data_IF_289633952335
#
_entry.id   IF_289633952335
#
_cell.length_a   1.000
_cell.length_b   1.000
_cell.length_c   1.000
_cell.angle_alpha   90.00
_cell.angle_beta   90.00
_cell.angle_gamma   90.00
#
_symmetry.space_group_name_H-M   'P 1'
#
loop_
_entity.id
_entity.type
_entity.pdbx_description
1 polymer ?
#
# COMPACT_ATOMS: atom_id res chain seq x y z
N UNK A 1 4.11 -12.40 -13.06
CA UNK A 1 3.82 -13.31 -12.56
C UNK A 1 4.52 -14.18 -13.57
N UNK A 2 4.61 -15.65 -13.71
CA UNK A 2 5.01 -16.09 -15.10
C UNK A 2 3.75 -17.67 -14.86
N UNK A 3 3.39 -17.45 -15.72
CA UNK A 3 2.51 -19.14 -16.19
C UNK A 3 2.84 -19.83 -17.44
N UNK A 4 2.99 -21.24 -17.35
CA UNK A 4 3.05 -22.23 -18.13
C UNK A 4 1.97 -22.95 -18.18
N UNK A 5 1.84 -22.46 -19.67
CA UNK A 5 0.32 -23.46 -20.07
C UNK A 5 0.86 -24.62 -20.52
N UNK A 6 0.33 -25.70 -20.41
CA UNK A 6 0.72 -27.25 -21.03
C UNK A 6 -0.76 -27.80 -21.66
N UNK A 7 -0.93 -28.28 -22.71
CA UNK A 7 -1.85 -28.29 -23.63
C UNK A 7 -1.93 -30.18 -23.37
N UNK A 8 -2.57 -30.89 -23.11
CA UNK A 8 -2.45 -32.45 -23.25
C UNK A 8 -3.77 -33.27 -23.74
N UNK A 9 -4.01 -34.16 -24.19
CA UNK A 9 -5.18 -34.90 -25.08
C UNK A 9 -5.89 -35.90 -23.39
N UNK A 10 -6.69 -36.29 -23.18
CA UNK A 10 -7.65 -37.19 -22.35
C UNK A 10 -6.49 -38.41 -22.02
N UNK A 11 -5.96 -38.66 -22.99
CA UNK A 11 -4.88 -39.54 -22.33
C UNK A 11 -3.31 -39.01 -22.24
N UNK A 12 -3.07 -37.84 -21.76
CA UNK A 12 -2.41 -37.27 -20.99
C UNK A 12 -0.92 -37.03 -22.30
N UNK A 13 -1.32 -37.19 -23.53
CA UNK A 13 -0.04 -36.78 -24.62
C UNK A 13 -0.15 -35.10 -25.02
N UNK A 14 0.38 -35.12 -25.47
CA UNK A 14 0.63 -33.63 -26.02
C UNK A 14 0.18 -33.16 -26.84
N UNK A 15 -0.67 -32.16 -27.04
CA UNK A 15 -1.41 -31.37 -28.20
C UNK A 15 -0.85 -29.93 -28.65
N UNK A 16 -0.33 -29.91 -29.52
CA UNK A 16 0.94 -28.98 -30.26
C UNK A 16 -0.56 -28.13 -30.72
N UNK A 17 -0.11 -26.80 -31.24
CA UNK A 17 -0.48 -25.49 -31.75
C UNK A 17 -1.81 -24.95 -31.13
N UNK A 18 -2.67 -25.80 -29.84
CA UNK A 18 -3.46 -25.34 -29.24
C UNK A 18 -3.61 -24.14 -28.83
N UNK A 19 -5.06 -23.62 -29.89
CA UNK A 19 -5.45 -22.58 -29.34
C UNK A 19 -5.71 -21.47 -27.82
N UNK A 20 -5.41 -20.77 -27.29
CA UNK A 20 -5.29 -20.60 -26.20
C UNK A 20 -6.37 -18.93 -25.84
N UNK A 21 -7.67 -19.25 -24.75
CA UNK A 21 -8.16 -17.99 -24.96
C UNK A 21 -7.84 -18.09 -23.33
N UNK A 22 -7.19 -16.66 -22.99
CA UNK A 22 -7.40 -15.90 -21.61
C UNK A 22 -8.41 -14.65 -21.78
N UNK A 23 -8.92 -15.19 -20.46
CA UNK A 23 -10.56 -13.79 -20.46
C UNK A 23 -10.21 -13.60 -18.85
N UNK A 24 -9.85 -12.22 -18.47
CA UNK A 24 -10.73 -11.52 -17.24
C UNK A 24 -12.34 -12.16 -17.01
N UNK A 25 -11.99 -12.67 -15.76
CA UNK A 25 -13.85 -12.82 -15.26
C UNK A 25 -13.92 -11.69 -14.43
N UNK A 26 -13.13 -11.20 -13.30
CA UNK A 26 -13.85 -10.60 -12.60
C UNK A 26 -12.49 -9.96 -11.58
N UNK A 27 -12.15 -9.11 -11.43
CA UNK A 27 -11.19 -8.64 -10.00
C UNK A 27 -12.20 -7.65 -8.50
N UNK A 28 -11.48 -8.56 -7.48
CA UNK A 28 -12.18 -8.13 -6.13
C UNK A 28 -10.98 -7.33 -5.46
N UNK A 29 -10.96 -7.18 -4.59
CA UNK A 29 -10.37 -6.40 -3.63
C UNK A 29 -10.26 -7.86 -2.50
N UNK A 30 -9.39 -7.00 -1.44
CA UNK A 30 -9.30 -8.11 -0.39
C UNK A 30 -10.40 -8.33 0.49
N UNK A 31 -11.41 -7.76 0.46
CA UNK A 31 -12.72 -7.49 1.53
C UNK A 31 -14.09 -8.18 0.13
N UNK A 32 -13.21 -8.88 -1.04
CA UNK A 32 -14.26 -9.96 -1.99
C UNK A 32 -15.12 -8.58 -2.67
N UNK A 33 -15.54 -7.35 -2.30
CA UNK A 33 -16.38 -6.50 -3.58
C UNK A 33 -15.36 -6.43 -4.67
N UNK A 34 -16.19 -6.32 -5.62
CA UNK A 34 -15.95 -6.21 -6.99
C UNK A 34 -15.33 -5.31 -7.43
N UNK A 35 -13.89 -4.97 -8.38
CA UNK A 35 -13.55 -3.94 -8.65
C UNK A 35 -13.59 -3.42 -9.98
N UNK A 36 -14.43 -2.72 -10.59
CA UNK A 36 -14.13 -1.98 -12.08
C UNK A 36 -13.17 -0.97 -12.53
N UNK A 37 -13.02 -0.60 -11.33
CA UNK A 37 -11.47 0.12 -11.76
C UNK A 37 -10.41 -0.07 -11.50
N UNK A 38 -10.05 -1.35 -11.29
CA UNK A 38 -8.28 -1.52 -12.04
C UNK A 38 -8.47 -1.50 -13.00
N UNK A 39 -6.95 -1.18 -13.36
CA UNK A 39 -6.17 -1.38 -14.57
C UNK A 39 -6.30 -2.88 -15.37
N UNK A 40 -6.25 -2.77 -16.71
CA UNK A 40 -5.95 -4.24 -17.31
C UNK A 40 -4.73 -5.04 -16.74
N UNK A 41 -4.87 -6.11 -17.10
CA UNK A 41 -4.24 -7.04 -17.24
C UNK A 41 -2.87 -6.65 -18.32
N UNK A 42 -1.99 -6.75 -18.46
CA UNK A 42 -0.82 -6.83 -19.03
C UNK A 42 -0.21 -8.95 -19.21
N UNK A 43 -0.27 -9.21 -20.53
CA UNK A 43 0.28 -10.44 -20.46
C UNK A 43 1.67 -10.13 -22.02
N UNK A 44 2.81 -10.40 -21.24
CA UNK A 44 3.74 -10.93 -22.44
C UNK A 44 3.94 -12.08 -22.72
N UNK A 45 3.59 -12.80 -24.06
CA UNK A 45 4.52 -13.66 -25.16
C UNK A 45 5.69 -13.88 -24.75
N UNK A 46 6.35 -14.69 -24.07
CA UNK A 46 7.87 -15.01 -23.77
C UNK A 46 8.61 -16.09 -25.43
N UNK A 47 7.56 -16.15 -26.03
CA UNK A 47 8.17 -17.01 -27.03
C UNK A 47 8.62 -15.25 -28.24
N UNK A 48 7.77 -14.42 -28.36
CA UNK A 48 7.93 -13.48 -29.36
C UNK A 48 8.16 -11.63 -28.38
N UNK A 49 8.47 -11.62 -27.13
CA UNK A 49 8.44 -10.86 -26.40
C UNK A 49 7.91 -10.05 -26.56
N UNK A 50 6.16 -9.82 -26.92
CA UNK A 50 5.16 -9.20 -27.31
C UNK A 50 4.11 -8.62 -25.84
N UNK A 51 4.02 -7.96 -25.61
CA UNK A 51 3.11 -7.58 -24.59
C UNK A 51 1.58 -7.33 -25.13
N UNK A 52 0.79 -7.79 -24.29
CA UNK A 52 -1.02 -7.20 -24.66
C UNK A 52 -1.52 -6.66 -23.70
N UNK A 53 -1.97 -5.59 -24.13
CA UNK A 53 -2.97 -5.51 -22.98
C UNK A 53 -4.52 -5.41 -23.13
N UNK A 54 -5.55 -5.74 -21.88
CA UNK A 54 -6.72 -6.00 -21.94
C UNK A 54 -7.39 -6.96 -21.13
N UNK A 55 -8.70 -7.25 -21.23
CA UNK A 55 -9.53 -8.53 -20.61
C UNK A 55 -9.57 -9.63 -20.84
N UNK A 56 -9.16 -9.81 -23.14
CA UNK A 56 -9.56 -10.78 -23.68
C UNK A 56 -7.97 -10.91 -24.45
N UNK A 57 -7.74 -12.18 -24.73
CA UNK A 57 -6.56 -12.87 -25.00
C UNK A 57 -6.34 -13.64 -25.80
N UNK A 58 -5.82 -13.80 -26.58
CA UNK A 58 -5.61 -15.23 -27.79
C UNK A 58 -4.04 -15.38 -28.04
N UNK A 59 -3.65 -16.77 -27.59
CA UNK A 59 -2.62 -17.21 -28.32
C UNK A 59 -2.46 -18.46 -28.64
N UNK A 60 -1.60 -19.29 -28.93
CA UNK A 60 -1.23 -20.39 -29.32
C UNK A 60 -0.18 -21.23 -28.85
N UNK A 61 -0.24 -22.84 -28.56
CA UNK A 61 0.57 -23.42 -27.50
C UNK A 61 1.62 -23.68 -28.91
N UNK A 62 3.38 -23.79 -28.70
CA UNK A 62 4.27 -23.99 -29.57
C UNK A 62 3.93 -25.55 -30.00
N UNK A 63 5.33 -25.87 -30.66
CA UNK A 63 5.35 -27.47 -31.16
C UNK A 63 5.59 -28.19 -29.94
N UNK A 64 5.92 -27.63 -28.55
CA UNK A 64 6.05 -28.77 -27.65
C UNK A 64 4.58 -28.51 -26.94
N UNK A 65 3.79 -28.30 -27.66
CA UNK A 65 2.41 -27.83 -26.67
C UNK A 65 2.37 -27.03 -25.29
N UNK A 66 3.34 -26.02 -25.51
CA UNK A 66 3.62 -25.36 -24.20
C UNK A 66 3.31 -23.40 -24.85
N UNK A 67 2.45 -22.93 -24.11
CA UNK A 67 2.99 -21.68 -23.79
C UNK A 67 3.19 -20.66 -22.71
N UNK A 68 4.38 -20.05 -22.67
CA UNK A 68 4.87 -19.59 -21.36
C UNK A 68 4.39 -17.93 -21.33
N UNK A 69 3.67 -17.68 -20.34
CA UNK A 69 3.72 -15.92 -20.79
C UNK A 69 3.56 -15.81 -19.10
N UNK A 70 4.20 -14.19 -19.07
CA UNK A 70 4.06 -12.85 -17.96
C UNK A 70 2.88 -12.31 -17.76
N UNK A 71 2.77 -12.86 -16.86
CA UNK A 71 1.16 -11.67 -16.39
C UNK A 71 1.58 -11.02 -15.52
N UNK A 72 1.20 -9.33 -15.34
CA UNK A 72 1.38 -8.21 -14.31
C UNK A 72 0.50 -6.84 -14.41
N UNK A 73 0.09 -6.60 -13.76
CA UNK A 73 -1.25 -5.22 -13.33
C UNK A 73 -0.32 -3.83 -13.08
N UNK A 74 0.41 -3.47 -14.40
CA UNK A 74 1.08 -2.75 -14.06
C UNK A 74 0.17 -0.97 -13.37
N UNK A 75 -1.01 -1.41 -13.45
CA UNK A 75 -2.11 0.04 -13.29
C UNK A 75 -3.14 -0.28 -12.25
N UNK A 76 -2.61 -1.74 -11.57
CA UNK A 76 -3.46 -2.52 -10.77
C UNK A 76 -3.62 -1.83 -9.25
N UNK A 77 -4.61 -1.55 -8.95
CA UNK A 77 -5.30 -1.08 -7.36
C UNK A 77 -4.56 -1.54 -6.33
N UNK A 78 -4.23 -2.78 -6.37
CA UNK A 78 -4.32 -3.91 -5.41
C UNK A 78 -5.47 -5.05 -5.31
N UNK A 79 -5.75 -5.72 -6.33
CA UNK A 79 -6.72 -6.74 -6.64
C UNK A 79 -6.17 -8.12 -6.62
N UNK A 80 -7.13 -8.87 -6.25
CA UNK A 80 -7.52 -10.28 -7.08
C UNK A 80 -7.83 -10.29 -8.29
N UNK A 81 -7.44 -10.72 -9.17
CA UNK A 81 -8.03 -10.86 -10.84
C UNK A 81 -8.07 -12.94 -10.96
N UNK A 82 -9.39 -12.76 -11.11
CA UNK A 82 -9.67 -14.55 -11.62
C UNK A 82 -9.63 -14.52 -13.28
N UNK A 83 -8.30 -15.21 -13.63
CA UNK A 83 -8.71 -15.20 -15.36
C UNK A 83 -9.38 -16.66 -15.44
N UNK A 84 -10.22 -17.64 -16.49
CA UNK A 84 -10.43 -18.48 -17.46
C UNK A 84 -9.16 -18.15 -18.24
N UNK A 85 -8.55 -19.55 -18.44
CA UNK A 85 -7.96 -20.04 -19.46
C UNK A 85 -8.32 -21.03 -20.31
N UNK A 86 -9.04 -20.88 -21.51
CA UNK A 86 -9.88 -22.19 -22.75
C UNK A 86 -9.01 -22.47 -23.39
N UNK A 87 -8.75 -24.19 -23.66
CA UNK A 87 -8.08 -24.78 -24.63
C UNK A 87 -9.06 -24.97 -25.72
N UNK A 88 -8.79 -25.03 -27.11
CA UNK A 88 -9.35 -25.32 -27.88
C UNK A 88 -10.99 -25.36 -28.22
N UNK A 89 -11.66 -24.16 -27.51
CA UNK A 89 -12.78 -24.08 -27.07
C UNK A 89 -13.49 -24.87 -26.09
N UNK A 90 -12.91 -25.81 -25.45
CA UNK A 90 -13.63 -26.95 -25.22
C UNK A 90 -13.25 -27.23 -23.48
N UNK A 91 -11.88 -26.72 -23.03
CA UNK A 91 -11.36 -27.26 -21.59
C UNK A 91 -10.64 -25.62 -21.15
N UNK A 92 -11.87 -25.57 -20.09
CA UNK A 92 -11.27 -24.19 -19.50
C UNK A 92 -10.47 -24.40 -17.90
N UNK A 93 -9.80 -23.38 -17.23
CA UNK A 93 -9.62 -23.16 -15.88
C UNK A 93 -9.76 -22.06 -15.55
N UNK A 94 -9.91 -21.88 -13.88
CA UNK A 94 -9.78 -20.36 -13.98
C UNK A 94 -8.67 -20.81 -12.66
N UNK A 95 -8.24 -19.14 -12.72
CA UNK A 95 -6.97 -18.97 -11.61
C UNK A 95 -7.34 -17.92 -11.09
N UNK A 96 -6.78 -17.48 -9.53
CA UNK A 96 -6.86 -16.14 -9.42
C UNK A 96 -5.42 -15.99 -9.12
N UNK A 97 -5.35 -14.58 -9.58
CA UNK A 97 -4.03 -13.83 -9.74
C UNK A 97 -3.97 -12.45 -8.65
N UNK A 98 -3.13 -12.74 -7.58
CA UNK A 98 -2.78 -11.59 -6.92
C UNK A 98 -2.29 -10.45 -7.08
N UNK A 99 -2.61 -9.02 -7.39
CA UNK A 99 -1.19 -8.06 -8.03
C UNK A 99 -1.60 -6.92 -6.62
N UNK A 100 -0.35 -7.24 -5.71
CA UNK A 100 -0.52 -6.20 -4.73
C UNK A 100 0.15 -4.84 -4.89
N UNK A 101 -0.21 -4.12 -4.33
CA UNK A 101 0.29 -2.45 -4.73
C UNK A 101 0.58 -1.77 -2.95
N UNK A 102 1.67 -0.49 -3.29
CA UNK A 102 2.23 -0.80 -2.13
C UNK A 102 1.58 0.39 -0.92
N UNK A 103 0.78 0.88 -1.55
CA UNK A 103 -0.14 2.01 -1.01
C UNK A 103 -0.77 1.04 -0.17
N UNK A 104 -1.21 0.07 0.08
CA UNK A 104 -2.16 -0.44 1.10
C UNK A 104 -1.49 -1.48 1.86
N UNK A 105 -1.12 -1.74 3.38
CA UNK A 105 -0.90 -2.70 4.19
C UNK A 105 -1.13 -4.22 4.30
N UNK A 106 0.06 -4.81 4.12
CA UNK A 106 -0.17 -6.48 4.19
C UNK A 106 -1.30 -6.71 5.31
N UNK A 107 -2.53 -5.99 5.26
CA UNK A 107 -3.27 -6.60 6.69
C UNK A 107 -4.70 -7.11 6.30
N UNK A 108 -5.00 -8.38 6.92
CA UNK A 108 -6.51 -8.50 6.30
C UNK A 108 -7.58 -7.55 6.53
N UNK A 109 -6.98 -6.27 7.67
CA UNK A 109 -8.06 -5.00 7.65
C UNK A 109 -7.93 -4.08 6.51
N UNK A 110 -7.04 -4.49 5.89
CA UNK A 110 -6.87 -3.55 4.45
C UNK A 110 -8.38 -3.95 3.68
N UNK A 111 -8.88 -2.87 2.76
CA UNK A 111 -9.59 -2.90 1.76
C UNK A 111 -8.92 -3.80 0.23
N UNK A 112 -7.29 -3.01 -0.17
CA UNK A 112 -6.92 -4.08 -1.12
C UNK A 112 -5.48 -4.69 -0.67
N UNK A 113 -5.22 -5.52 -2.07
CA UNK A 113 -4.12 -6.29 -1.57
C UNK A 113 -2.58 -5.64 -1.77
N UNK A 114 -2.43 -5.70 -0.78
CA UNK A 114 -1.19 -4.50 -0.69
C UNK A 114 0.47 -5.30 0.29
N UNK A 115 1.54 -4.08 0.20
CA UNK A 115 2.84 -4.44 0.88
C UNK A 115 3.32 -3.40 1.12
N UNK A 116 2.69 -2.44 1.73
CA UNK A 116 3.41 -1.03 2.39
C UNK A 116 3.82 -1.78 3.42
N UNK A 117 5.29 -1.19 3.71
CA UNK A 117 5.76 -0.83 4.76
C UNK A 117 5.19 -0.61 6.19
N UNK A 118 5.35 -1.49 7.09
CA UNK A 118 4.53 -1.34 8.26
C UNK A 118 5.58 -0.57 9.41
N UNK A 119 7.24 -0.40 9.02
CA UNK A 119 7.60 0.36 9.48
C UNK A 119 9.07 0.98 8.37
N UNK A 120 9.23 2.54 8.90
CA UNK A 120 10.54 3.27 8.15
C UNK A 120 11.43 3.41 9.27
N UNK A 121 12.67 3.17 8.71
CA UNK A 121 14.11 3.41 9.96
C UNK A 121 14.43 4.88 9.88
N UNK A 122 14.53 5.59 10.56
CA UNK A 122 15.03 6.88 10.97
C UNK A 122 16.89 6.68 10.49
N UNK A 123 16.97 5.75 11.19
CA UNK A 123 18.47 4.93 11.71
C UNK A 123 18.55 3.57 11.88
N UNK A 124 19.43 3.32 13.08
CA UNK A 124 19.40 1.35 13.35
C UNK A 124 18.55 1.47 14.38
N UNK A 125 18.26 2.81 15.18
CA UNK A 125 17.87 2.54 16.44
C UNK A 125 16.23 2.93 16.42
N UNK A 126 16.02 3.87 15.82
CA UNK A 126 14.57 4.83 15.39
C UNK A 126 13.64 4.51 14.26
N UNK A 127 12.86 3.91 14.40
CA UNK A 127 12.20 3.76 13.29
C UNK A 127 10.92 4.39 13.26
N UNK A 128 9.78 4.96 12.42
CA UNK A 128 8.35 4.82 12.71
C UNK A 128 7.40 3.84 12.30
N UNK A 129 6.05 4.01 12.73
CA UNK A 129 4.91 2.96 12.36
C UNK A 129 4.47 3.54 11.32
N UNK A 130 3.90 2.99 10.63
CA UNK A 130 3.27 3.74 9.35
C UNK A 130 1.60 4.18 10.53
N UNK A 131 0.91 5.10 9.19
CA UNK A 131 -0.67 5.28 9.85
C UNK A 131 -1.09 4.33 9.77
N UNK A 132 -2.05 3.86 10.95
CA UNK A 132 -3.27 2.55 11.39
C UNK A 132 -4.70 3.05 10.22
N UNK A 133 -5.23 1.92 9.69
CA UNK A 133 -6.47 1.57 8.86
C UNK A 133 -7.52 1.85 10.04
N UNK A 134 -8.78 2.46 9.73
CA UNK A 134 -9.80 2.81 10.51
C UNK A 134 -9.80 1.62 11.24
N UNK A 135 -10.12 0.31 10.52
CA UNK A 135 -10.72 -1.24 11.42
C UNK A 135 -9.11 -1.76 12.19
N UNK A 136 -7.97 -1.00 12.15
CA UNK A 136 -7.31 -1.32 13.03
C UNK A 136 -7.29 -0.59 14.08
N UNK A 137 -7.34 -0.07 14.83
CA UNK A 137 -7.86 1.29 16.12
C UNK A 137 -9.31 1.98 15.62
N UNK A 138 -10.49 2.30 16.54
CA UNK A 138 -11.10 3.00 16.60
C UNK A 138 -10.82 4.81 16.30
N UNK A 139 -11.40 5.05 15.15
CA UNK A 139 -10.40 6.44 14.77
C UNK A 139 -11.38 8.00 14.86
N UNK A 140 -11.21 9.16 15.06
CA UNK A 140 -12.40 9.62 15.93
C UNK A 140 -12.92 10.36 14.42
N UNK A 141 -11.88 10.38 13.12
CA UNK A 141 -12.44 10.65 12.14
C UNK A 141 -11.69 9.52 10.63
N UNK A 142 -12.31 9.43 9.57
CA UNK A 142 -11.59 9.15 8.58
C UNK A 142 -11.17 9.31 7.89
N UNK A 143 -9.41 9.25 7.07
CA UNK A 143 -9.36 9.89 6.09
C UNK A 143 -9.17 8.84 5.01
N UNK A 144 -10.06 8.99 3.97
CA UNK A 144 -10.00 8.37 2.90
C UNK A 144 -8.75 8.58 1.78
N UNK A 145 -7.88 7.34 1.61
CA UNK A 145 -7.12 7.72 0.53
C UNK A 145 -5.90 6.44 -0.05
N UNK A 146 -6.44 5.62 -1.33
CA UNK A 146 -5.76 4.87 -1.69
C UNK A 146 -6.25 3.69 -2.11
N UNK A 147 -7.64 4.12 -1.68
CA UNK A 147 -8.84 2.87 -1.55
C UNK A 147 -8.91 2.24 -0.05
N UNK A 148 -8.37 3.31 0.89
CA UNK A 148 -8.12 2.83 2.10
C UNK A 148 -8.88 3.40 2.93
N UNK A 149 -9.02 2.81 4.26
CA UNK A 149 -9.76 4.04 5.24
C UNK A 149 -8.72 4.19 6.39
N UNK A 150 -8.26 5.08 6.41
CA UNK A 150 -7.13 5.33 7.42
C UNK A 150 -8.12 6.56 8.37
N UNK A 151 -7.28 6.05 10.00
CA UNK A 151 -7.44 6.39 10.99
C UNK A 151 -7.01 7.96 11.39
N UNK A 152 -7.40 8.36 11.81
CA UNK A 152 -7.09 9.84 12.53
C UNK A 152 -7.69 10.09 13.94
N UNK A 153 -6.94 10.55 14.81
CA UNK A 153 -7.15 10.89 15.98
C UNK A 153 -7.10 12.12 16.81
N UNK A 154 -7.68 12.75 17.78
CA UNK A 154 -7.34 13.78 18.72
C UNK A 154 -5.46 13.36 19.30
N UNK A 155 -5.46 14.80 19.78
CA UNK A 155 -3.86 14.34 20.37
C UNK A 155 -3.99 13.12 21.69
N UNK A 156 -5.28 13.58 22.57
CA UNK A 156 -5.05 12.49 23.33
C UNK A 156 -5.24 11.16 23.22
N UNK A 157 -5.83 11.08 22.44
CA UNK A 157 -6.58 9.68 21.39
C UNK A 157 -4.93 9.23 20.92
N UNK A 158 -4.37 10.04 20.47
CA UNK A 158 -2.95 9.38 19.72
C UNK A 158 -1.94 9.06 20.48
N UNK A 159 -1.84 9.75 21.81
CA UNK A 159 -1.50 9.75 22.48
C UNK A 159 -1.17 8.35 22.93
N UNK A 160 -2.65 7.79 23.51
CA UNK A 160 -2.97 6.27 24.37
C UNK A 160 -3.15 5.17 22.55
N UNK A 161 -3.07 5.63 22.07
CA UNK A 161 -2.95 4.75 20.88
C UNK A 161 -0.98 4.49 20.33
N UNK A 162 -0.54 5.50 20.50
CA UNK A 162 1.00 4.94 20.52
C UNK A 162 1.38 4.29 21.60
N UNK A 163 0.89 4.21 22.83
CA UNK A 163 1.35 3.85 24.20
C UNK A 163 0.91 2.04 24.37
N UNK A 164 -0.14 1.58 23.23
CA UNK A 164 -0.66 0.62 23.68
C UNK A 164 0.69 -0.34 23.03
N UNK A 165 1.21 0.51 22.32
CA UNK A 165 2.97 -0.15 21.22
C UNK A 165 3.97 -0.40 21.86
N UNK A 166 3.91 0.26 22.87
CA UNK A 166 4.85 1.52 23.47
C UNK A 166 6.00 1.81 22.67
N UNK A 167 5.56 2.80 22.16
CA UNK A 167 5.65 4.01 21.51
C UNK A 167 5.33 5.66 21.67
N UNK A 168 5.82 6.36 21.03
CA UNK A 168 5.35 7.73 21.27
C UNK A 168 5.15 8.32 20.00
N UNK A 169 4.51 9.57 20.62
CA UNK A 169 4.17 10.55 19.26
C UNK A 169 5.35 11.24 19.02
N UNK A 170 6.21 11.42 18.14
CA UNK A 170 7.51 12.41 17.57
C UNK A 170 7.76 13.50 17.94
N UNK A 171 8.56 13.95 18.55
CA UNK A 171 8.71 15.39 18.37
C UNK A 171 9.14 16.03 16.93
N UNK A 172 9.43 17.69 17.13
CA UNK A 172 9.58 18.22 16.25
C UNK A 172 10.56 18.18 15.22
N UNK A 173 11.75 17.59 16.36
CA UNK A 173 12.96 17.49 15.27
C UNK A 173 13.15 16.15 14.74
N UNK A 174 12.75 15.26 15.85
CA UNK A 174 12.83 14.07 14.99
C UNK A 174 11.67 13.94 13.90
N UNK A 175 10.57 14.52 13.52
CA UNK A 175 9.98 14.71 12.55
C UNK A 175 10.67 15.48 11.65
N UNK A 176 11.69 16.65 11.63
CA UNK A 176 12.60 17.25 10.55
C UNK A 176 13.36 16.30 10.10
N UNK A 177 13.80 15.92 11.12
CA UNK A 177 14.98 14.70 10.02
C UNK A 177 14.63 13.33 9.65
N UNK A 178 12.67 12.92 9.70
CA UNK A 178 12.24 11.94 9.32
C UNK A 178 12.25 12.62 8.18
N UNK A 179 11.52 14.05 8.13
CA UNK A 179 11.09 14.62 6.47
C UNK A 179 12.44 14.55 5.55
N UNK A 180 13.64 15.47 6.14
CA UNK A 180 14.71 15.07 5.15
C UNK A 180 14.98 13.62 4.61
N UNK A 181 15.05 12.95 5.23
CA UNK A 181 15.30 11.45 4.69
C UNK A 181 14.38 10.94 3.68
N UNK A 182 12.97 11.30 4.15
CA UNK A 182 11.90 10.69 3.86
C UNK A 182 10.54 11.91 3.44
N UNK A 183 10.67 12.39 2.35
CA UNK A 183 9.73 13.72 1.48
C UNK A 183 8.57 12.82 1.58
N UNK A 184 7.33 13.52 0.78
CA UNK A 184 6.04 13.10 1.12
C UNK A 184 6.09 12.25 -0.48
N UNK A 185 7.14 12.27 -1.63
CA UNK A 185 6.86 11.40 -2.55
C UNK A 185 7.53 10.24 -1.97
N UNK A 186 9.07 10.19 -1.54
CA UNK A 186 9.55 9.46 -1.56
C UNK A 186 7.87 8.19 -0.18
N UNK A 187 7.51 9.03 1.11
CA UNK A 187 6.74 8.13 1.96
C UNK A 187 5.75 7.35 0.98
N UNK A 188 5.24 7.86 0.24
CA UNK A 188 4.38 7.42 -0.80
C UNK A 188 4.43 6.69 -1.96
N UNK A 189 5.69 6.78 -2.96
CA UNK A 189 5.59 6.06 -3.65
C UNK A 189 6.99 4.56 -3.37
N UNK A 190 7.75 5.04 -2.33
CA UNK A 190 8.95 3.67 -2.02
C UNK A 190 7.70 3.11 -0.25
N UNK A 191 7.40 3.75 0.39
CA UNK A 191 6.88 3.24 1.23
C UNK A 191 5.34 2.81 1.38
N UNK A 192 4.70 3.62 0.52
CA UNK A 192 3.15 3.61 0.58
C UNK A 192 2.04 4.49 1.61
N UNK A 193 2.52 4.73 2.23
CA UNK A 193 2.52 5.85 3.65
C UNK A 193 1.71 7.44 2.94
N UNK A 194 0.00 7.42 3.58
CA UNK A 194 -0.56 8.25 2.93
C UNK A 194 -0.50 9.37 3.64
N UNK A 195 0.69 9.94 3.76
CA UNK A 195 1.30 11.30 4.10
C UNK A 195 1.50 11.95 2.73
N UNK A 196 0.52 12.85 2.27
CA UNK A 196 0.43 12.93 0.47
C UNK A 196 0.47 14.84 1.05
N UNK A 197 -0.14 15.56 1.88
CA UNK A 197 -0.86 16.98 1.73
C UNK A 197 -1.17 17.13 3.25
N UNK A 198 -1.53 19.08 2.66
CA UNK A 198 -1.91 19.34 4.07
C UNK A 198 -3.46 19.22 4.56
N UNK A 199 -3.50 17.87 4.12
CA UNK A 199 -5.01 17.20 5.00
C UNK A 199 -4.25 16.06 5.62
N UNK A 200 -2.97 16.05 5.79
CA UNK A 200 -2.41 14.38 5.96
C UNK A 200 -1.53 15.10 7.27
N UNK A 201 -2.04 15.47 7.68
CA UNK A 201 -1.23 16.40 9.11
C UNK A 201 -0.77 15.41 9.95
N UNK A 202 0.47 14.92 10.71
CA UNK A 202 0.62 14.28 11.56
C UNK A 202 1.30 15.00 13.25
N UNK A 203 0.73 14.24 14.57
CA UNK A 203 0.73 14.91 15.63
C UNK A 203 2.09 14.89 16.09
N UNK A 204 3.12 16.25 16.35
CA UNK A 204 4.32 16.23 17.43
C UNK A 204 3.97 16.37 18.56
N UNK A 205 4.45 16.15 19.40
CA UNK A 205 4.50 16.07 20.83
C UNK A 205 5.04 17.49 21.55
N UNK A 206 5.84 18.12 20.69
CA UNK A 206 6.05 19.69 21.11
C UNK A 206 5.06 20.64 21.25
N UNK A 207 4.86 20.99 22.28
CA UNK A 207 4.16 21.81 22.45
C UNK A 207 4.69 23.42 22.45
N UNK A 208 3.65 24.24 22.17
CA UNK A 208 3.78 25.75 22.08
C UNK A 208 3.34 26.49 23.66
N UNK A 209 4.38 26.20 24.23
CA UNK A 209 4.22 27.42 25.92
C UNK A 209 3.10 28.32 25.66
N UNK A 210 2.21 28.74 26.52
CA UNK A 210 1.70 29.92 26.68
C UNK A 210 -0.25 30.43 26.32
N UNK A 211 -0.10 28.99 25.32
CA UNK A 211 -1.83 29.17 25.12
C UNK A 211 -2.87 28.10 25.78
N UNK A 212 -4.12 28.67 25.93
CA UNK A 212 -4.70 27.61 26.10
C UNK A 212 -6.23 28.14 25.50
N UNK A 213 -6.77 26.66 24.98
CA UNK A 213 -6.42 25.28 25.10
C UNK A 213 -5.26 25.24 25.01
N UNK A 214 -4.25 23.89 25.00
CA UNK A 214 -2.88 23.53 24.79
C UNK A 214 -2.92 23.70 23.18
N UNK A 215 -1.68 24.01 22.56
CA UNK A 215 -1.48 23.77 21.19
C UNK A 215 -0.29 22.81 21.13
N UNK A 216 -0.85 21.73 20.29
CA UNK A 216 0.32 20.45 19.81
C UNK A 216 0.86 21.44 18.73
N UNK A 217 2.46 20.97 17.97
CA UNK A 217 2.27 21.04 16.46
C UNK A 217 1.83 20.09 15.45
N UNK A 218 1.64 20.41 14.71
CA UNK A 218 0.89 19.35 12.93
C UNK A 218 2.13 19.36 12.28
N UNK A 219 2.74 18.73 12.02
CA UNK A 219 3.32 18.45 10.84
C UNK A 219 2.66 18.16 9.85
N UNK A 220 2.58 18.99 8.58
CA UNK A 220 2.41 19.07 7.41
C UNK A 220 3.39 18.91 6.50
N UNK A 221 3.73 17.87 5.34
CA UNK A 221 4.42 17.37 4.08
C UNK A 221 3.41 18.52 2.78
N UNK A 222 4.36 19.74 2.66
CA UNK A 222 3.63 20.32 1.52
C UNK A 222 5.10 19.41 0.62
N UNK A 223 4.46 19.71 -0.92
CA UNK A 223 5.57 19.25 -2.37
C UNK A 223 6.88 20.14 -1.98
N UNK A 224 7.40 20.98 -0.93
CA UNK A 224 8.12 22.06 -1.12
C UNK A 224 8.97 22.46 0.27
N UNK A 225 8.04 22.27 1.51
CA UNK A 225 8.78 22.86 2.73
C UNK A 225 7.99 22.04 3.65
N UNK A 226 8.62 21.88 4.67
CA UNK A 226 8.49 21.40 6.07
C UNK A 226 7.82 22.09 7.07
N UNK A 227 6.53 22.25 7.42
CA UNK A 227 5.64 23.53 7.92
C UNK A 227 5.11 23.15 9.09
N UNK A 228 4.99 23.18 10.04
CA UNK A 228 4.21 23.01 11.12
C UNK A 228 3.57 24.21 11.87
N UNK A 229 2.14 23.81 11.86
CA UNK A 229 1.20 24.72 11.96
C UNK A 229 0.67 23.83 13.55
N UNK A 230 0.13 25.08 14.10
CA UNK A 230 -0.89 24.70 15.45
C UNK A 230 -1.97 23.89 15.11
N UNK A 231 -2.16 22.93 15.96
CA UNK A 231 -3.25 21.86 15.64
C UNK A 231 -3.80 22.15 16.90
N UNK A 232 -5.33 22.51 16.60
CA UNK A 232 -5.89 22.13 17.42
C UNK A 232 -6.06 21.23 18.42
N UNK A 233 -6.42 21.13 19.83
CA UNK A 233 -6.03 19.74 20.21
C UNK A 233 -6.95 18.55 20.09
N UNK A 234 -8.49 19.17 20.09
CA UNK A 234 -9.57 18.63 19.59
C UNK A 234 -9.80 18.19 17.55
N UNK A 235 -8.99 18.66 17.25
CA UNK A 235 -8.79 18.02 15.81
C UNK A 235 -8.37 17.03 15.35
N UNK A 236 -8.76 15.92 14.87
CA UNK A 236 -8.39 14.94 14.11
C UNK A 236 -7.09 14.75 13.30
N UNK A 237 -5.68 14.02 13.36
CA UNK A 237 -4.82 14.11 12.61
C UNK A 237 -4.49 12.50 12.00
N UNK A 238 -3.59 12.20 11.23
CA UNK A 238 -2.84 10.96 11.02
C UNK A 238 -2.18 10.78 12.22
N UNK A 239 -1.23 9.31 12.54
CA UNK A 239 -0.86 9.13 14.04
C UNK A 239 0.52 8.67 13.48
N UNK A 240 1.55 9.16 13.36
CA UNK A 240 2.60 8.51 13.49
C UNK A 240 3.32 8.01 14.84
N UNK A 241 3.54 6.72 14.94
CA UNK A 241 4.36 6.82 16.05
C UNK A 241 6.10 6.13 15.82
N UNK A 242 6.77 6.40 16.99
CA UNK A 242 8.04 6.40 17.02
C UNK A 242 8.56 5.17 18.20
N UNK A 243 9.10 4.77 17.86
CA UNK A 243 10.15 3.64 19.50
C UNK A 243 11.17 4.64 19.74
N UNK A 244 11.18 5.95 19.76
CA UNK A 244 12.44 6.91 20.56
C UNK A 244 11.09 7.69 21.31
N UNK A 245 11.62 7.86 22.45
CA UNK A 245 10.82 8.59 23.90
C UNK A 245 11.88 10.36 23.19
N UNK A 246 11.05 11.20 23.52
CA UNK A 246 10.95 12.47 23.81
C UNK A 246 12.08 12.74 24.69
N UNK A 247 11.96 11.86 25.67
CA UNK A 247 13.36 11.85 27.06
C UNK A 247 14.76 11.63 26.60
N UNK A 248 14.57 10.60 25.67
CA UNK A 248 15.91 10.00 25.22
C UNK A 248 16.26 11.25 24.13
N UNK A 249 16.28 11.93 23.59
CA UNK A 249 16.68 12.78 22.41
C UNK A 249 17.47 13.89 23.03
N UNK A 250 17.19 14.03 24.62
CA UNK A 250 18.08 15.32 25.20
C UNK A 250 19.60 14.46 26.08
N UNK A 251 20.46 13.80 25.13
CA UNK A 251 22.19 13.51 25.18
C UNK A 251 22.46 14.90 24.53
N UNK A 252 22.96 15.35 24.83
CA UNK A 252 23.81 16.56 25.38
C UNK A 252 24.70 17.03 24.05
N UNK A 253 23.79 18.35 23.51
CA UNK A 253 25.14 19.04 22.71
C UNK A 253 24.56 20.75 23.37
N UNK A 254 26.14 21.39 23.73
CA UNK A 254 25.82 22.34 24.07
C UNK A 254 27.29 22.94 25.92
N UNK A 255 27.91 22.57 26.05
CA UNK A 255 28.76 23.39 27.06
C UNK A 255 28.58 24.71 27.00
#
# INVERSE_FOLDING_TARGET
MTLIITTLDKKGNIVKNSDIKINTIVSKDRQGKIRLDSGFLNIEDLSNNHVFVGRHFSFKTNKNGVLKIKVSDPHGIGVQTTIDITADDHISRKIDLIFKVITSPDSNKAQMYGYMDDYVYLNAKTRFRRPFLEREYASDIVYHHANEDWGTLTYDNAVKYCNTMKYFIPIRSLLNDFSSQYPADILLNLHGWPIVSTFSGVWSSSEKWGQYPPRHLIWYLDYTNRIFYEGLHNSAYLVLCTNLYAGDGLEEFGS
#
